data_IF_368874462348
#
_entry.id   IF_368874462348
#
_cell.length_a   1.000
_cell.length_b   1.000
_cell.length_c   1.000
_cell.angle_alpha   90.00
_cell.angle_beta   90.00
_cell.angle_gamma   90.00
#
_symmetry.space_group_name_H-M   'P 1'
#
loop_
_entity.id
_entity.type
_entity.pdbx_description
1 polymer ?
#
# COMPACT_ATOMS: atom_id res chain seq x y z
N UNK A 1 -16.41 3.77 -16.01
CA UNK A 1 -16.89 4.36 -14.52
C UNK A 1 -17.17 5.77 -14.07
N UNK A 2 -16.49 6.95 -14.94
CA UNK A 2 -16.76 8.21 -14.54
C UNK A 2 -17.96 8.67 -14.96
N UNK A 3 -18.13 8.19 -15.97
CA UNK A 3 -20.23 8.27 -16.93
C UNK A 3 -21.30 7.37 -15.51
N UNK A 4 -21.01 6.93 -15.03
CA UNK A 4 -22.01 5.85 -14.10
C UNK A 4 -21.75 6.79 -12.96
N UNK A 5 -21.01 7.19 -12.58
CA UNK A 5 -20.84 8.28 -11.32
C UNK A 5 -22.02 9.68 -11.63
N UNK A 6 -21.88 9.92 -12.54
CA UNK A 6 -22.61 11.13 -12.58
C UNK A 6 -24.38 10.77 -13.00
N UNK A 7 -24.72 9.68 -13.64
CA UNK A 7 -26.02 8.92 -13.92
C UNK A 7 -27.26 8.78 -12.84
N UNK A 8 -28.61 8.80 -12.89
CA UNK A 8 -29.15 8.40 -11.70
C UNK A 8 -28.88 6.95 -11.77
N UNK A 9 -29.33 6.41 -10.32
CA UNK A 9 -29.57 4.71 -10.59
C UNK A 9 -30.15 4.08 -11.56
N UNK A 10 -31.07 4.44 -12.23
CA UNK A 10 -32.31 4.49 -12.78
C UNK A 10 -32.09 4.18 -14.35
N UNK A 11 -30.63 4.18 -14.67
CA UNK A 11 -29.81 4.71 -15.72
C UNK A 11 -28.51 3.35 -16.03
N UNK A 12 -28.66 2.44 -15.13
CA UNK A 12 -27.35 2.03 -14.65
C UNK A 12 -27.35 0.77 -15.31
N UNK A 13 -28.32 0.34 -15.65
CA UNK A 13 -28.92 -1.34 -16.13
C UNK A 13 -29.24 -0.97 -17.70
N UNK A 14 -29.68 0.25 -18.38
CA UNK A 14 -30.18 0.51 -19.42
C UNK A 14 -30.01 0.01 -20.86
N UNK A 15 -30.48 -0.73 -21.31
CA UNK A 15 -29.96 -1.19 -23.30
C UNK A 15 -30.85 -0.41 -24.24
N UNK A 16 -30.66 0.40 -24.98
CA UNK A 16 -28.83 0.38 -24.93
C UNK A 16 -27.95 1.41 -24.37
N UNK A 17 -26.74 0.99 -23.95
CA UNK A 17 -26.19 1.88 -22.97
C UNK A 17 -25.88 3.31 -23.64
N UNK A 18 -26.51 4.12 -22.55
CA UNK A 18 -26.54 5.55 -22.70
C UNK A 18 -25.21 6.05 -21.79
N UNK A 19 -23.95 6.40 -23.06
CA UNK A 19 -22.68 6.85 -23.04
C UNK A 19 -22.96 8.72 -22.43
N UNK A 20 -23.53 9.27 -22.79
CA UNK A 20 -23.62 10.10 -22.11
C UNK A 20 -24.76 10.43 -20.91
N UNK A 21 -24.14 11.07 -19.86
CA UNK A 21 -25.16 10.58 -19.00
C UNK A 21 -26.10 12.30 -18.58
N UNK A 22 -27.13 11.91 -19.32
CA UNK A 22 -28.27 13.14 -19.68
C UNK A 22 -29.32 12.82 -18.49
N UNK A 23 -29.84 13.49 -17.49
CA UNK A 23 -29.42 14.61 -17.00
C UNK A 23 -28.05 14.07 -15.84
N UNK A 24 -27.27 15.05 -15.90
CA UNK A 24 -26.29 15.48 -15.17
C UNK A 24 -26.58 15.57 -13.58
N UNK A 25 -26.22 14.40 -12.70
CA UNK A 25 -26.80 14.45 -11.39
C UNK A 25 -26.18 14.20 -10.46
N UNK A 26 -25.93 14.82 -9.01
CA UNK A 26 -24.36 14.79 -8.21
C UNK A 26 -25.14 14.01 -7.16
N UNK A 27 -26.84 13.42 -7.19
CA UNK A 27 -27.40 12.51 -5.63
C UNK A 27 -26.31 10.90 -5.38
N UNK A 28 -25.55 10.61 -6.37
CA UNK A 28 -24.72 9.44 -6.27
C UNK A 28 -23.92 10.39 -5.39
N UNK A 29 -23.13 11.42 -5.17
CA UNK A 29 -22.46 11.86 -4.04
C UNK A 29 -22.80 12.74 -2.90
N UNK A 30 -24.21 12.73 -3.12
CA UNK A 30 -24.84 13.54 -1.88
C UNK A 30 -25.76 12.93 -1.35
N UNK A 31 -25.79 12.01 -1.65
CA UNK A 31 -27.23 11.42 -1.00
C UNK A 31 -28.73 11.39 -1.13
N UNK A 32 -28.54 12.24 -2.24
CA UNK A 32 -30.17 12.74 -2.51
C UNK A 32 -31.22 11.08 -3.14
N UNK A 33 -31.97 10.78 -2.26
CA UNK A 33 -32.73 10.03 -3.17
C UNK A 33 -33.26 8.40 -1.38
N UNK A 34 -32.28 8.83 -0.60
CA UNK A 34 -32.63 8.27 0.49
C UNK A 34 -32.28 6.78 0.55
N UNK A 35 -31.61 6.07 -0.34
CA UNK A 35 -31.02 4.33 -0.51
C UNK A 35 -30.18 4.35 -0.28
N UNK A 36 -28.77 5.22 -0.07
CA UNK A 36 -27.27 5.29 -0.10
C UNK A 36 -26.62 6.27 0.92
N UNK A 37 -27.19 6.14 2.51
CA UNK A 37 -26.15 6.98 3.07
C UNK A 37 -24.42 6.87 3.38
N UNK A 38 -24.77 5.08 2.88
CA UNK A 38 -22.86 4.72 2.87
C UNK A 38 -22.25 5.27 1.45
N UNK A 39 -22.73 5.39 0.30
CA UNK A 39 -21.77 5.84 -0.90
C UNK A 39 -22.22 7.25 -0.80
N UNK A 40 -22.20 8.10 0.13
CA UNK A 40 -22.54 9.58 0.64
C UNK A 40 -21.63 9.95 0.50
N UNK A 41 -21.12 10.90 0.65
CA UNK A 41 -19.76 11.93 0.80
C UNK A 41 -19.36 11.67 2.38
N UNK A 42 -20.66 11.73 2.99
CA UNK A 42 -20.63 11.78 4.73
C UNK A 42 -19.95 10.32 4.99
N UNK A 43 -20.80 9.25 4.79
CA UNK A 43 -20.05 8.12 4.76
C UNK A 43 -19.23 7.34 4.46
N UNK A 44 -18.47 7.88 3.30
CA UNK A 44 -17.59 7.72 2.85
C UNK A 44 -16.25 8.04 3.43
N UNK A 45 -15.66 9.29 4.18
CA UNK A 45 -15.02 10.13 4.72
C UNK A 45 -14.38 9.72 5.71
N UNK A 46 -15.01 8.50 7.31
CA UNK A 46 -14.34 7.83 7.62
C UNK A 46 -13.65 6.37 7.09
N UNK A 47 -14.50 6.13 6.44
CA UNK A 47 -13.07 5.33 5.48
C UNK A 47 -11.83 5.42 4.60
N UNK A 48 -12.04 7.11 4.11
CA UNK A 48 -11.09 7.65 3.45
C UNK A 48 -9.89 8.03 4.48
N UNK A 49 -10.19 8.30 5.51
CA UNK A 49 -9.78 8.29 7.00
C UNK A 49 -8.79 7.27 7.72
N UNK A 50 -9.16 6.34 7.47
CA UNK A 50 -8.60 4.47 7.68
C UNK A 50 -7.66 4.68 6.94
N UNK A 51 -8.25 4.78 5.27
CA UNK A 51 -6.85 4.35 4.41
C UNK A 51 -6.25 5.41 4.44
N UNK A 52 -5.89 6.55 4.69
CA UNK A 52 -4.96 7.75 4.55
C UNK A 52 -4.23 7.40 6.20
N UNK A 53 -4.80 7.30 7.29
CA UNK A 53 -4.03 6.42 8.29
C UNK A 53 -3.14 5.67 7.77
N UNK A 54 -3.81 4.30 7.53
CA UNK A 54 -2.66 2.98 7.74
C UNK A 54 -2.13 3.50 6.31
N UNK A 55 -1.91 3.99 5.12
CA UNK A 55 -0.96 3.87 4.09
C UNK A 55 -0.07 4.42 4.42
N UNK A 56 -0.46 6.09 4.61
CA UNK A 56 0.95 6.56 5.04
C UNK A 56 1.85 6.29 5.99
N UNK A 57 1.16 5.62 7.40
CA UNK A 57 1.59 5.16 8.21
C UNK A 57 2.64 3.71 7.94
N UNK A 58 2.07 2.73 7.26
CA UNK A 58 3.10 1.66 6.37
C UNK A 58 4.10 1.92 5.39
N UNK A 59 3.59 2.74 4.93
CA UNK A 59 4.42 3.56 3.85
C UNK A 59 5.75 4.18 4.72
N UNK A 60 5.97 5.04 5.33
CA UNK A 60 6.67 5.70 6.28
C UNK A 60 7.67 4.50 6.80
N UNK A 61 6.74 3.91 7.46
CA UNK A 61 7.51 2.19 8.21
C UNK A 61 8.34 1.76 7.26
N UNK A 62 7.74 1.57 6.22
CA UNK A 62 8.27 0.65 4.97
C UNK A 62 9.29 1.05 4.60
N UNK A 63 9.59 2.67 4.21
CA UNK A 63 10.62 3.37 3.72
C UNK A 63 11.79 3.13 4.55
N UNK A 64 11.37 3.84 6.03
CA UNK A 64 12.37 3.23 6.89
C UNK A 64 13.01 2.10 7.20
N UNK A 65 12.44 0.99 7.04
CA UNK A 65 13.18 -0.50 7.25
C UNK A 65 13.87 -1.25 6.02
N UNK A 66 13.22 -0.30 4.88
CA UNK A 66 13.59 -0.55 3.49
C UNK A 66 14.86 -0.28 3.12
N UNK A 67 15.29 1.54 3.94
CA UNK A 67 16.20 1.62 3.55
C UNK A 67 17.66 1.23 4.10
N UNK A 68 17.27 1.10 5.79
CA UNK A 68 18.24 0.56 6.35
C UNK A 68 18.41 -1.01 5.92
N UNK A 69 17.73 -1.89 5.14
CA UNK A 69 17.90 -3.17 4.79
C UNK A 69 18.88 -2.90 3.47
N UNK A 70 18.28 -1.88 2.62
CA UNK A 70 18.88 -1.70 1.19
C UNK A 70 20.80 -0.93 1.88
N UNK A 71 20.85 -0.23 2.55
CA UNK A 71 21.89 0.15 2.66
C UNK A 71 23.12 -0.40 3.17
N UNK A 72 22.75 -1.49 4.32
CA UNK A 72 23.38 -2.86 4.67
C UNK A 72 23.65 -3.44 4.15
N UNK A 73 22.73 -4.61 2.91
CA UNK A 73 23.04 -5.28 1.77
C UNK A 73 23.87 -4.39 0.74
N UNK A 74 23.32 -2.98 0.41
CA UNK A 74 24.46 -2.68 -1.12
C UNK A 74 26.53 -2.26 -0.55
N UNK A 75 26.48 -1.89 0.91
CA UNK A 75 27.60 -1.52 1.31
C UNK A 75 28.32 -2.37 2.20
N UNK A 76 27.87 -3.46 2.73
CA UNK A 76 28.38 -4.45 3.80
C UNK A 76 27.93 -6.21 3.03
N UNK A 77 27.84 -6.13 1.96
CA UNK A 77 27.22 -7.42 1.72
C UNK A 77 26.90 -8.61 2.43
N UNK A 78 25.49 -7.85 3.42
CA UNK A 78 24.81 -8.39 3.92
C UNK A 78 24.14 -9.65 3.96
N UNK A 79 24.05 -10.80 3.90
CA UNK A 79 23.19 -12.28 3.55
C UNK A 79 23.83 -12.95 2.48
N UNK A 80 24.66 -12.10 1.97
CA UNK A 80 25.61 -13.06 0.89
C UNK A 80 24.90 -12.25 -0.75
N UNK A 81 25.45 -12.78 -2.39
CA UNK A 81 25.10 -12.64 -3.36
C UNK A 81 23.12 -13.05 -3.57
N UNK A 82 22.86 -13.76 -2.75
CA UNK A 82 21.60 -14.50 -3.17
C UNK A 82 20.69 -14.04 -2.27
N UNK A 83 20.92 -13.11 -1.34
CA UNK A 83 19.68 -13.03 -0.08
C UNK A 83 19.03 -11.81 -0.75
N UNK A 84 19.45 -11.16 -1.63
CA UNK A 84 18.77 -9.94 -2.56
C UNK A 84 17.18 -10.61 -3.18
N UNK A 85 17.91 -12.21 -4.19
CA UNK A 85 16.79 -12.78 -4.69
C UNK A 85 15.86 -13.33 -4.02
N UNK A 86 16.67 -14.23 -2.91
CA UNK A 86 15.58 -14.37 -1.64
C UNK A 86 14.66 -13.32 -0.92
N UNK A 87 14.94 -12.14 -0.31
CA UNK A 87 14.14 -11.33 -0.57
C UNK A 87 12.92 -11.35 -1.29
N UNK A 88 13.07 -11.10 -2.49
CA UNK A 88 11.97 -11.25 -3.44
C UNK A 88 11.42 -12.12 -3.98
N UNK A 89 12.12 -13.78 -3.60
CA UNK A 89 11.11 -14.68 -3.73
C UNK A 89 9.51 -14.59 -2.82
N UNK A 90 9.70 -14.10 -1.44
CA UNK A 90 8.89 -14.01 -0.11
C UNK A 90 7.55 -13.33 -0.79
N UNK A 91 7.68 -12.52 -2.02
CA UNK A 91 6.75 -11.97 -2.84
C UNK A 91 5.64 -12.15 -3.81
N UNK A 92 6.33 -14.00 -4.22
CA UNK A 92 5.87 -14.29 -5.32
C UNK A 92 5.00 -15.65 -4.68
N UNK A 93 4.85 -15.10 -3.25
CA UNK A 93 3.99 -16.08 -2.36
C UNK A 93 2.49 -15.84 -2.42
N UNK A 94 1.30 -16.76 -2.62
CA UNK A 94 0.16 -15.83 -2.81
C UNK A 94 -0.65 -15.15 -1.57
N UNK A 95 -0.89 -14.02 -1.61
CA UNK A 95 -1.24 -13.35 -0.23
C UNK A 95 -2.44 -13.81 0.65
N UNK A 96 -3.46 -14.62 -0.29
CA UNK A 96 -4.03 -15.90 0.68
C UNK A 96 -3.80 -16.98 1.35
N UNK A 97 -2.37 -17.70 0.78
CA UNK A 97 -1.71 -18.72 1.31
C UNK A 97 -1.23 -18.20 3.14
N UNK A 98 -0.73 -16.73 2.92
CA UNK A 98 0.00 -16.00 4.50
C UNK A 98 -1.25 -15.77 5.13
N UNK A 99 -2.81 -15.41 4.52
CA UNK A 99 -3.33 -15.14 5.16
C UNK A 99 -4.05 -15.67 6.76
N UNK A 100 -4.53 -16.84 6.31
CA UNK A 100 -4.79 -17.84 7.88
C UNK A 100 -3.69 -18.06 8.44
N UNK A 101 -2.27 -17.79 8.47
CA UNK A 101 -1.63 -18.04 9.42
C UNK A 101 -1.54 -16.74 10.22
N UNK A 102 -1.27 -15.19 9.62
CA UNK A 102 -1.64 -14.06 10.10
C UNK A 102 -2.47 -14.02 11.02
N UNK A 103 -4.01 -14.38 10.29
CA UNK A 103 -4.89 -13.97 11.15
C UNK A 103 -4.85 -14.78 12.50
N UNK A 104 -4.53 -15.59 12.39
CA UNK A 104 -4.22 -16.65 14.35
C UNK A 104 -3.10 -16.06 14.69
N UNK A 105 -2.00 -15.51 14.25
CA UNK A 105 -0.95 -14.89 15.04
C UNK A 105 -1.68 -13.21 15.55
N UNK A 106 -2.44 -12.62 15.12
CA UNK A 106 -3.26 -10.94 15.16
C UNK A 106 -4.06 -11.81 16.33
N UNK A 107 -4.84 -12.23 16.10
CA UNK A 107 -5.78 -13.30 17.06
C UNK A 107 -5.37 -13.38 18.79
N UNK A 108 -4.35 -13.90 18.20
CA UNK A 108 -3.60 -14.46 19.96
C UNK A 108 -2.91 -13.23 20.35
N UNK A 109 -2.26 -12.03 19.52
CA UNK A 109 -2.04 -11.19 19.88
C UNK A 109 -3.42 -10.25 20.20
N UNK A 110 -4.93 -10.69 20.14
CA UNK A 110 -5.59 -9.39 20.27
C UNK A 110 -5.65 -7.98 19.24
N UNK A 111 -5.21 -8.02 18.68
CA UNK A 111 -4.48 -6.77 17.69
C UNK A 111 -5.10 -7.19 16.53
N UNK A 112 -6.35 -8.04 16.35
CA UNK A 112 -7.15 -7.96 15.29
C UNK A 112 -8.49 -6.63 15.22
N UNK A 113 -8.71 -6.46 14.02
CA UNK A 113 -9.50 -5.17 13.39
C UNK A 113 -9.08 -3.60 14.48
N UNK A 114 -7.73 -3.75 14.08
CA UNK A 114 -7.27 -2.54 14.69
C UNK A 114 -6.03 -2.11 13.36
N UNK A 115 -5.94 -0.60 13.56
CA UNK A 115 -5.24 -0.27 12.08
C UNK A 115 -3.16 -0.97 12.36
N UNK A 116 -3.37 -1.17 13.72
CA UNK A 116 -1.52 -1.84 13.49
C UNK A 116 -1.46 -2.99 13.17
N UNK A 117 -2.72 -3.80 12.83
CA UNK A 117 -2.90 -5.39 12.37
C UNK A 117 -2.38 -4.99 10.75
N UNK A 118 -3.00 -3.92 10.14
CA UNK A 118 -3.14 -3.70 9.07
C UNK A 118 -1.67 -2.96 8.62
N UNK A 119 -1.53 -2.22 9.15
CA UNK A 119 -0.18 -1.45 8.94
C UNK A 119 1.04 -2.26 8.95
N UNK A 120 1.10 -3.49 9.89
CA UNK A 120 2.27 -4.35 9.84
C UNK A 120 2.36 -5.34 8.96
N UNK A 121 1.23 -5.71 7.93
CA UNK A 121 1.24 -6.44 7.02
C UNK A 121 1.25 -6.07 6.16
N UNK A 122 0.68 -4.56 5.89
CA UNK A 122 1.26 -3.56 4.37
C UNK A 122 3.19 -3.55 4.78
N UNK A 123 3.45 -3.22 5.60
CA UNK A 123 4.84 -2.89 5.58
C UNK A 123 5.38 -4.26 5.42
N UNK A 124 5.11 -5.78 5.58
CA UNK A 124 5.66 -6.67 5.37
C UNK A 124 6.00 -6.96 3.66
N UNK A 125 4.81 -6.65 3.31
CA UNK A 125 4.53 -6.97 1.89
C UNK A 125 4.74 -5.98 1.38
N UNK A 126 5.08 -5.08 1.31
CA UNK A 126 5.63 -4.03 0.73
C UNK A 126 7.23 -3.53 0.96
N UNK A 127 7.60 -4.11 2.06
CA UNK A 127 9.63 -3.99 2.81
C UNK A 127 9.98 -4.81 1.58
N UNK A 128 9.67 -5.80 1.25
CA UNK A 128 10.35 -6.91 0.09
C UNK A 128 10.38 -5.87 -1.13
N UNK A 129 9.55 -5.25 -1.91
CA UNK A 129 9.91 -4.52 -3.36
C UNK A 129 10.65 -2.96 -2.40
N UNK A 130 10.78 -2.66 -1.69
CA UNK A 130 10.88 -1.39 -1.25
C UNK A 130 12.61 -1.78 -0.96
N UNK A 131 12.84 -2.91 -0.40
CA UNK A 131 14.12 -2.71 -0.11
C UNK A 131 14.82 -3.42 -1.51
N UNK A 132 14.73 -3.55 -2.56
CA UNK A 132 14.81 -4.56 -3.98
C UNK A 132 15.20 -3.12 -4.68
N UNK A 133 14.06 -2.43 -4.79
CA UNK A 133 14.50 -1.18 -5.20
C UNK A 133 15.61 -0.05 -5.17
N UNK A 134 15.30 0.10 -3.76
CA UNK A 134 16.47 1.15 -3.03
C UNK A 134 17.63 0.17 -2.43
N UNK A 135 17.97 -0.84 -3.36
CA UNK A 135 18.89 -1.36 -3.25
C UNK A 135 19.63 -1.38 -4.78
N UNK A 136 18.93 -1.43 -5.78
CA UNK A 136 18.99 -1.11 -6.90
C UNK A 136 19.87 0.80 -7.34
N UNK A 137 18.96 1.09 -6.24
CA UNK A 137 19.15 3.01 -5.72
C UNK A 137 20.51 3.23 -5.65
N UNK A 138 20.88 2.17 -4.66
CA UNK A 138 22.70 2.30 -3.80
C UNK A 138 23.38 2.13 -4.17
N UNK A 139 23.30 0.81 -5.31
CA UNK A 139 24.58 0.17 -6.03
C UNK A 139 24.86 1.24 -6.80
N UNK A 140 24.11 2.37 -7.53
CA UNK A 140 24.81 3.17 -8.27
C UNK A 140 25.19 4.42 -8.08
N UNK A 141 25.26 4.76 -6.05
CA UNK A 141 25.97 5.53 -5.65
C UNK A 141 27.34 5.09 -5.54
N UNK A 142 28.38 5.77 -6.20
CA UNK A 142 30.01 5.14 -6.09
C UNK A 142 30.08 5.02 -4.68
N UNK A 143 31.21 4.05 -4.32
CA UNK A 143 31.39 3.71 -3.01
C UNK A 143 32.40 4.59 -2.45
N UNK A 144 33.12 5.25 -3.35
CA UNK A 144 34.23 6.11 -3.34
C UNK A 144 33.58 7.52 -2.47
N UNK A 145 32.68 7.68 -2.38
CA UNK A 145 31.89 8.75 -1.37
C UNK A 145 31.78 8.08 0.06
N UNK A 146 31.53 6.96 0.18
CA UNK A 146 31.35 6.57 1.20
C UNK A 146 32.24 6.61 2.29
N UNK A 147 33.54 6.30 1.57
CA UNK A 147 34.82 5.91 1.67
C UNK A 147 35.81 7.45 1.76
N UNK A 148 35.56 8.31 1.13
CA UNK A 148 35.57 9.88 1.39
C UNK A 148 35.23 10.64 2.67
N UNK A 149 34.04 10.09 2.98
CA UNK A 149 33.36 10.27 4.23
C UNK A 149 33.96 9.68 5.49
N UNK A 150 34.49 8.32 5.26
CA UNK A 150 35.20 7.48 6.48
C UNK A 150 36.35 8.25 6.81
N UNK A 151 37.17 9.30 5.83
CA UNK A 151 38.57 9.55 5.93
C UNK A 151 37.84 11.01 6.22
N UNK A 152 37.21 11.70 6.38
CA UNK A 152 36.70 13.27 6.78
C UNK A 152 36.09 13.07 8.01
N UNK A 153 35.93 11.64 8.69
CA UNK A 153 35.45 11.58 9.94
C UNK A 153 33.82 11.73 10.32
N UNK A 154 33.19 11.67 8.80
CA UNK A 154 31.69 11.38 9.83
C UNK A 154 30.67 10.26 8.83
#
# INVERSE_FOLDING_TARGET
>A
MFITAFKPSKYWFTWPPTLIPWPFTLESFLGGGGVYTTASLAGILPYLRNSIVVSLSSSTITIIISTLAAYSISRFRTGGLNFVNWILSTRMLPPIAVGIPIYVIFYQLGILNTWLALILVYTVFTSSLGTWVLISFFNKIPKELDEAAYIDGC
#
